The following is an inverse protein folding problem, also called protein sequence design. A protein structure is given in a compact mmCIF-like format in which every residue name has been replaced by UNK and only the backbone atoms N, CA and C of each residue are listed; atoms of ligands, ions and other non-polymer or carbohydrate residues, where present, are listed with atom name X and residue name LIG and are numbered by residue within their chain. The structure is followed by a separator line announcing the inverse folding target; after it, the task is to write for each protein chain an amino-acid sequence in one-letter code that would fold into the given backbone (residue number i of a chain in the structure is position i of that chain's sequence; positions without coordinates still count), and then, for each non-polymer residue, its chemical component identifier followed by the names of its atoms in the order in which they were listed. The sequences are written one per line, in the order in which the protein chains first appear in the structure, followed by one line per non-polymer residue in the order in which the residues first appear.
data_IF_713766344981
#
_entry.id   IF_713766344981
#
_cell.length_a   1.000
_cell.length_b   1.000
_cell.length_c   1.000
_cell.angle_alpha   90.00
_cell.angle_beta   90.00
_cell.angle_gamma   90.00
#
_symmetry.space_group_name_H-M   'P 1'
#
loop_
_entity.id
_entity.type
_entity.pdbx_description
1 polymer ?
#
# COMPACT_ATOMS: atom_id res chain seq x y z
N UNK A 1 10.41 -17.63 -19.91
CA UNK A 1 8.68 -16.86 -18.78
C UNK A 1 8.16 -18.02 -17.96
N UNK A 2 8.03 -16.65 -17.32
CA UNK A 2 7.46 -17.75 -16.43
C UNK A 2 5.84 -18.06 -16.41
N UNK A 3 5.69 -19.47 -15.89
CA UNK A 3 4.05 -19.80 -16.30
C UNK A 3 3.08 -19.16 -15.09
N UNK A 4 2.66 -17.89 -16.08
CA UNK A 4 1.84 -17.55 -14.82
C UNK A 4 0.51 -17.82 -14.61
N UNK A 5 0.34 -18.81 -14.81
CA UNK A 5 -1.17 -19.53 -14.07
C UNK A 5 -0.83 -20.09 -13.41
N UNK A 6 0.08 -21.09 -12.94
CA UNK A 6 0.96 -21.24 -11.86
C UNK A 6 1.27 -20.47 -10.79
N UNK A 7 1.39 -19.11 -11.03
CA UNK A 7 1.58 -18.09 -10.26
C UNK A 7 0.42 -17.70 -9.43
N UNK A 8 -1.15 -18.29 -9.97
CA UNK A 8 -2.21 -17.79 -9.64
C UNK A 8 -3.16 -16.60 -10.33
N UNK A 9 -2.12 -16.09 -11.55
CA UNK A 9 -3.08 -14.74 -12.41
C UNK A 9 -4.00 -15.52 -12.94
N UNK A 10 -4.96 -14.30 -13.41
CA UNK A 10 -6.45 -14.96 -14.31
C UNK A 10 -5.65 -14.84 -15.49
N UNK A 11 -6.51 -15.51 -16.64
CA UNK A 11 -6.22 -15.29 -18.14
C UNK A 11 -5.61 -13.95 -18.66
N UNK A 12 -6.42 -12.98 -18.63
CA UNK A 12 -6.48 -11.82 -18.44
C UNK A 12 -5.30 -11.03 -17.95
N UNK A 13 -5.61 -11.30 -16.57
CA UNK A 13 -4.34 -10.61 -15.98
C UNK A 13 -2.65 -10.91 -16.72
N UNK A 14 -2.65 -12.25 -17.06
CA UNK A 14 -1.50 -12.79 -17.41
C UNK A 14 -1.13 -12.21 -18.87
N UNK A 15 -2.24 -12.01 -19.73
CA UNK A 15 -2.48 -11.15 -20.85
C UNK A 15 -1.69 -10.36 -20.78
N UNK A 16 -1.94 -9.01 -20.14
CA UNK A 16 -2.12 -7.91 -19.50
C UNK A 16 -0.48 -7.17 -19.48
N UNK A 17 -0.23 -8.11 -18.55
CA UNK A 17 0.70 -7.69 -17.74
C UNK A 17 2.69 -8.85 -18.52
N UNK A 18 2.19 -9.96 -20.06
CA UNK A 18 3.24 -10.23 -20.94
C UNK A 18 3.15 -8.95 -22.00
N UNK A 19 2.24 -8.17 -21.85
CA UNK A 19 1.78 -7.23 -23.00
C UNK A 19 2.42 -5.84 -22.78
N UNK A 20 2.83 -5.63 -21.23
CA UNK A 20 3.04 -4.47 -20.81
C UNK A 20 4.75 -4.15 -20.52
N UNK A 21 5.03 -2.89 -20.23
CA UNK A 21 6.45 -2.98 -20.44
C UNK A 21 7.19 -3.21 -18.59
N UNK A 22 5.81 -4.05 -18.23
CA UNK A 22 6.64 -4.43 -16.64
C UNK A 22 6.68 -5.73 -16.48
N UNK A 23 6.90 -6.46 -17.61
CA UNK A 23 6.97 -7.91 -17.58
C UNK A 23 7.69 -8.31 -16.96
N UNK A 24 9.00 -7.90 -17.27
CA UNK A 24 10.75 -8.25 -16.86
C UNK A 24 10.48 -7.52 -15.09
N UNK A 25 10.09 -6.36 -14.62
CA UNK A 25 9.66 -6.12 -13.68
C UNK A 25 9.14 -6.72 -12.65
N UNK A 26 8.00 -7.62 -13.38
CA UNK A 26 6.92 -8.76 -12.69
C UNK A 26 7.51 -9.53 -12.35
N UNK A 27 8.32 -9.96 -13.35
CA UNK A 27 9.63 -11.74 -12.78
C UNK A 27 10.34 -11.54 -12.15
N UNK A 28 10.94 -10.18 -11.80
CA UNK A 28 12.31 -9.73 -10.87
C UNK A 28 11.36 -9.90 -9.49
N UNK A 29 10.31 -8.91 -9.74
CA UNK A 29 9.61 -9.11 -8.23
C UNK A 29 9.38 -10.13 -7.47
N UNK A 30 8.64 -11.08 -9.02
CA UNK A 30 8.16 -12.59 -7.99
C UNK A 30 8.71 -13.09 -7.40
N UNK A 31 10.27 -13.18 -7.54
CA UNK A 31 11.09 -14.22 -7.58
C UNK A 31 11.67 -13.41 -6.36
N UNK A 32 11.98 -12.45 -6.15
CA UNK A 32 12.68 -10.85 -5.34
C UNK A 32 11.71 -11.12 -3.81
N UNK A 33 10.58 -11.09 -4.10
CA UNK A 33 9.96 -11.04 -2.39
C UNK A 33 8.90 -11.45 -2.42
N UNK A 34 8.98 -12.46 -1.66
CA UNK A 34 8.07 -13.62 -1.72
C UNK A 34 6.72 -13.58 -0.44
N UNK A 35 7.20 -12.27 0.28
CA UNK A 35 5.69 -11.88 0.97
C UNK A 35 4.37 -11.28 0.23
N UNK A 36 5.12 -10.92 -0.87
CA UNK A 36 4.06 -10.54 -1.71
C UNK A 36 3.68 -11.42 -2.82
N UNK A 37 1.87 -11.51 -2.81
CA UNK A 37 1.54 -12.59 -4.16
C UNK A 37 1.47 -11.90 -5.50
N UNK A 38 2.19 -12.95 -6.39
CA UNK A 38 1.96 -12.94 -7.78
C UNK A 38 0.82 -11.96 -8.36
N UNK A 39 -0.51 -12.26 -8.03
CA UNK A 39 -1.47 -11.48 -8.09
C UNK A 39 -1.69 -10.17 -8.05
N UNK A 40 -1.01 -9.80 -6.34
CA UNK A 40 -1.33 -8.73 -6.28
C UNK A 40 -0.24 -7.64 -6.73
N UNK A 41 0.67 -8.08 -7.18
CA UNK A 41 2.01 -7.29 -8.05
C UNK A 41 1.61 -7.17 -9.29
N UNK A 42 1.40 -8.17 -10.09
CA UNK A 42 0.39 -7.90 -11.36
C UNK A 42 -0.72 -6.74 -11.75
N UNK A 43 -1.58 -6.74 -10.71
CA UNK A 43 -2.68 -5.99 -10.69
C UNK A 43 -2.27 -4.69 -10.60
N UNK A 44 -1.36 -4.25 -9.39
CA UNK A 44 -0.60 -3.57 -9.06
C UNK A 44 -0.17 -2.62 -10.04
N UNK A 45 0.98 -3.74 -10.62
CA UNK A 45 1.51 -2.79 -12.20
C UNK A 45 0.91 -2.62 -13.28
N UNK A 46 -0.46 -2.99 -13.34
CA UNK A 46 -1.60 -2.97 -14.50
C UNK A 46 -2.42 -1.50 -13.90
N UNK A 47 -2.83 -1.56 -12.68
CA UNK A 47 -3.15 -0.59 -11.99
C UNK A 47 -2.89 0.25 -11.76
N UNK A 48 -1.69 1.15 -11.28
CA UNK A 48 -0.97 2.27 -10.30
C UNK A 48 -1.41 3.48 -11.23
N UNK A 49 -1.60 3.75 -12.48
CA UNK A 49 -1.21 4.50 -13.05
C UNK A 49 -2.65 5.00 -13.05
N UNK A 50 -3.54 4.34 -13.33
CA UNK A 50 -5.33 4.42 -13.60
C UNK A 50 -5.27 5.14 -12.26
N UNK A 51 -4.66 5.12 -11.11
CA UNK A 51 -4.88 4.90 -9.48
C UNK A 51 -4.53 6.27 -9.85
N UNK A 52 -3.56 6.35 -9.83
CA UNK A 52 -2.47 7.93 -9.61
C UNK A 52 -3.63 9.10 -10.43
N UNK A 53 -4.01 8.53 -12.06
CA UNK A 53 -4.86 9.87 -12.66
C UNK A 53 -5.79 10.18 -11.69
N UNK A 54 -6.40 9.69 -11.34
CA UNK A 54 -7.97 9.32 -10.28
C UNK A 54 -7.09 10.55 -8.70
N UNK A 55 -5.99 10.41 -8.45
CA UNK A 55 -5.57 11.29 -7.29
C UNK A 55 -4.75 12.73 -8.13
N UNK A 56 -5.00 12.91 -9.58
CA UNK A 56 -4.74 14.16 -9.54
C UNK A 56 -3.62 14.00 -10.58
N UNK A 57 -2.82 12.80 -10.79
CA UNK A 57 -1.81 13.04 -11.73
C UNK A 57 -1.64 12.69 -12.93
N UNK A 58 -0.86 13.48 -13.78
CA UNK A 58 -0.85 12.87 -15.32
C UNK A 58 -0.38 11.63 -15.66
N UNK A 59 -0.80 11.44 -17.17
CA UNK A 59 -0.75 9.86 -17.77
C UNK A 59 1.03 10.47 -17.70
N UNK A 60 1.59 11.14 -18.14
CA UNK A 60 2.81 11.52 -18.24
C UNK A 60 3.87 11.22 -17.21
N UNK A 61 3.38 12.05 -15.78
CA UNK A 61 3.90 11.76 -14.60
C UNK A 61 3.62 10.25 -14.09
N UNK A 62 2.60 9.87 -14.49
CA UNK A 62 2.17 8.31 -14.17
C UNK A 62 3.11 7.54 -15.14
N UNK A 63 3.62 7.74 -16.56
CA UNK A 63 4.41 6.59 -17.09
C UNK A 63 6.24 7.38 -16.83
N UNK A 64 6.08 8.53 -16.12
CA UNK A 64 7.88 8.74 -15.93
C UNK A 64 8.15 7.85 -14.46
N UNK A 65 6.89 7.13 -13.58
CA UNK A 65 7.82 6.57 -12.70
C UNK A 65 8.20 5.05 -12.56
N UNK A 66 10.14 4.96 -12.44
CA UNK A 66 10.83 4.32 -12.81
C UNK A 66 10.55 2.41 -12.10
N UNK A 67 11.09 2.01 -12.57
CA UNK A 67 11.52 0.65 -12.15
C UNK A 67 11.93 0.44 -10.80
N UNK A 68 12.96 1.62 -10.82
CA UNK A 68 13.40 1.63 -9.43
C UNK A 68 12.88 2.17 -8.16
N UNK A 69 11.73 3.13 -8.58
CA UNK A 69 10.63 3.65 -7.56
C UNK A 69 10.12 2.54 -7.62
N UNK A 70 9.61 1.81 -8.13
CA UNK A 70 8.40 0.03 -7.97
C UNK A 70 9.06 -0.53 -7.48
N UNK A 71 10.28 -0.53 -7.18
CA UNK A 71 11.01 -1.83 -6.29
C UNK A 71 11.36 -1.19 -5.54
N UNK A 72 11.64 -0.43 -5.09
CA UNK A 72 11.46 0.72 -3.38
C UNK A 72 10.50 0.25 -2.79
N UNK A 73 9.23 0.66 -3.72
CA UNK A 73 8.08 0.75 -2.92
C UNK A 73 7.40 -0.57 -2.84
N UNK A 74 7.84 -1.71 -3.49
CA UNK A 74 7.02 -2.88 -2.90
C UNK A 74 8.21 -3.61 -2.48
N UNK A 75 9.70 -3.12 -1.82
CA UNK A 75 10.33 -3.83 -0.95
C UNK A 75 9.72 -3.59 0.58
N UNK A 76 9.49 -2.26 0.62
CA UNK A 76 8.91 -1.46 1.69
C UNK A 76 7.81 -2.55 1.99
N UNK A 77 7.04 -2.72 1.27
CA UNK A 77 5.88 -3.41 1.24
C UNK A 77 5.96 -5.19 1.72
N UNK A 78 7.16 -5.62 1.08
CA UNK A 78 7.88 -6.74 0.85
C UNK A 78 7.93 -6.94 2.56
N UNK A 79 8.83 -6.08 3.47
CA UNK A 79 9.22 -5.47 4.63
C UNK A 79 8.59 -5.65 5.69
N UNK A 80 7.14 -5.11 5.54
CA UNK A 80 6.30 -4.92 6.29
C UNK A 80 6.44 -3.16 6.60
N UNK A 81 7.43 -2.67 6.27
CA UNK A 81 7.25 -0.79 6.31
C UNK A 81 6.20 -0.35 5.77
N UNK A 82 5.44 -0.44 4.74
CA UNK A 82 4.21 0.14 3.84
C UNK A 82 3.24 -0.92 3.66
N UNK A 83 2.08 -0.01 4.16
CA UNK A 83 1.16 -0.52 4.09
C UNK A 83 0.92 -1.21 2.34
N UNK A 84 -0.29 -2.02 2.15
CA UNK A 84 -0.68 -2.61 0.60
C UNK A 84 -1.35 -1.33 -0.41
N UNK A 85 -2.23 -0.77 0.59
CA UNK A 85 -3.22 0.30 0.24
C UNK A 85 -2.36 2.01 0.43
N UNK A 86 -1.23 1.97 1.26
CA UNK A 86 -0.15 3.41 0.79
C UNK A 86 0.79 3.15 -0.33
N UNK A 87 0.53 1.93 -1.59
CA UNK A 87 1.45 2.27 -2.64
C UNK A 87 1.00 3.25 -3.15
N UNK A 88 0.11 3.23 -3.90
CA UNK A 88 -0.70 4.32 -5.04
C UNK A 88 -0.08 5.79 -4.40
N UNK A 89 -0.43 6.13 -3.35
CA UNK A 89 -0.25 7.21 -2.30
C UNK A 89 1.38 7.76 -2.48
N UNK A 90 1.70 7.09 -2.20
CA UNK A 90 3.34 6.88 -2.09
C UNK A 90 3.95 7.69 -3.77
N UNK A 91 3.52 6.48 -4.67
CA UNK A 91 3.99 6.77 -5.55
C UNK A 91 3.33 8.52 -5.90
N UNK A 92 2.55 9.05 -5.65
CA UNK A 92 1.63 10.31 -6.41
C UNK A 92 2.32 11.13 -5.57
N UNK A 93 2.96 10.94 -3.99
CA UNK A 93 3.88 12.04 -3.70
C UNK A 93 5.32 11.64 -4.63
N UNK A 94 5.90 10.92 -4.61
CA UNK A 94 6.90 10.77 -5.40
C UNK A 94 6.79 11.60 -6.73
N UNK A 95 5.98 11.23 -7.63
CA UNK A 95 5.43 11.98 -8.73
C UNK A 95 5.61 13.40 -8.97
N UNK A 96 4.87 14.12 -7.62
CA UNK A 96 4.27 15.46 -7.01
C UNK A 96 5.78 16.00 -6.73
N UNK A 97 6.58 15.60 -5.61
CA UNK A 97 7.64 16.10 -5.31
C UNK A 97 9.29 15.56 -5.90
N UNK A 98 9.05 14.82 -7.11
CA UNK A 98 9.91 14.44 -7.53
C UNK A 98 10.81 13.11 -6.86
N UNK A 99 10.71 12.90 -5.63
CA UNK A 99 11.23 12.19 -4.35
C UNK A 99 9.92 11.32 -4.15
N UNK A 100 10.75 9.85 -3.93
CA UNK A 100 10.18 8.81 -3.35
C UNK A 100 10.53 9.36 -1.64
N UNK A 101 9.33 9.16 -0.78
CA UNK A 101 9.56 8.92 0.59
C UNK A 101 8.69 8.41 1.11
N UNK A 102 9.53 7.15 1.66
CA UNK A 102 8.75 6.30 2.17
C UNK A 102 8.71 6.41 3.68
N UNK A 103 8.94 7.47 4.06
CA UNK A 103 9.27 7.37 6.08
C UNK A 103 7.82 8.04 6.31
N UNK A 104 6.89 8.84 5.07
CA UNK A 104 6.00 9.76 5.45
C UNK A 104 4.82 8.75 5.06
N UNK A 105 4.85 7.32 4.47
CA UNK A 105 3.36 6.67 4.43
C UNK A 105 4.25 5.17 5.37
N UNK A 106 5.30 4.97 5.90
CA UNK A 106 5.71 4.33 6.64
C UNK A 106 4.53 3.73 8.07
N UNK A 107 4.69 2.22 8.26
CA UNK A 107 3.66 1.37 9.42
C UNK A 107 4.17 1.98 10.18
N UNK A 108 3.43 2.64 11.17
CA UNK A 108 3.67 2.82 12.86
C UNK A 108 4.25 1.70 13.31
N UNK A 109 5.29 1.60 14.40
CA UNK A 109 5.80 0.84 14.97
C UNK A 109 4.04 0.53 16.60
N UNK A 110 4.05 -0.85 16.66
CA UNK A 110 2.85 -1.15 17.26
C UNK A 110 3.00 -0.15 19.25
N UNK A 111 3.51 -0.06 19.81
CA UNK A 111 3.82 1.02 21.03
C UNK A 111 3.14 2.51 20.34
N UNK A 112 3.81 2.55 19.44
CA UNK A 112 3.39 4.14 18.77
C UNK A 112 1.80 4.21 18.60
N UNK A 113 1.93 2.83 17.95
CA UNK A 113 0.31 2.82 17.68
C UNK A 113 -0.91 3.42 18.67
N UNK A 114 -0.44 2.06 19.74
CA UNK A 114 -1.46 2.12 20.91
C UNK A 114 -1.18 3.21 21.65
N UNK A 115 -0.33 4.09 21.75
CA UNK A 115 -0.17 5.85 22.17
C UNK A 115 -1.05 6.61 21.60
N UNK A 116 -1.05 6.53 19.97
CA UNK A 116 -1.72 7.24 19.71
C UNK A 116 -3.14 6.90 19.69
N UNK A 117 -3.76 5.67 19.69
CA UNK A 117 -5.13 5.20 19.79
C UNK A 117 -5.71 5.27 21.75
N UNK A 118 -4.89 4.99 22.24
CA UNK A 118 -5.08 5.48 23.75
C UNK A 118 -5.27 7.15 24.16
N UNK A 119 -4.87 7.87 23.35
CA UNK A 119 -5.07 9.52 23.13
C UNK A 119 -6.42 9.86 22.67
N UNK A 120 -6.80 9.30 21.36
CA UNK A 120 -8.15 8.82 20.89
C UNK A 120 -9.31 8.69 21.94
N UNK A 121 -8.88 7.51 22.32
CA UNK A 121 -9.94 7.29 23.53
C UNK A 121 -10.55 7.98 24.62
N UNK A 122 -9.18 8.41 25.13
CA UNK A 122 -9.15 9.38 26.44
C UNK A 122 -9.89 10.62 25.53
N UNK A 123 -9.19 11.34 24.53
CA UNK A 123 -9.88 12.53 24.03
C UNK A 123 -11.40 12.65 23.47
N UNK A 124 -11.73 10.97 23.43
CA UNK A 124 -13.25 10.60 23.41
C UNK A 124 -13.83 9.89 23.71
N UNK A 125 -13.91 10.47 25.19
CA UNK A 125 -15.03 9.17 26.51
C UNK A 125 -16.11 9.39 25.96
N UNK A 126 -16.75 8.57 25.95
CA UNK A 126 -18.39 8.44 25.91
C UNK A 126 -18.70 7.83 24.63
N UNK A 127 -17.86 8.28 23.58
CA UNK A 127 -18.43 7.64 22.49
C UNK A 127 -18.42 6.77 21.93
N UNK A 128 -19.36 6.06 20.90
CA UNK A 128 -19.35 4.67 20.09
C UNK A 128 -18.36 4.04 19.97
N UNK A 129 -18.44 2.81 19.90
CA UNK A 129 -17.02 2.40 19.09
C UNK A 129 -16.66 2.66 18.00
N UNK A 130 -17.91 2.16 17.32
CA UNK A 130 -17.73 2.45 15.79
C UNK A 130 -17.35 3.99 15.49
N UNK A 131 -17.81 5.02 16.45
CA UNK A 131 -17.40 6.22 16.06
C UNK A 131 -15.58 6.56 16.23
N UNK A 132 -15.39 5.92 17.55
CA UNK A 132 -13.89 6.21 17.91
C UNK A 132 -13.32 5.40 16.60
N UNK A 133 -13.47 4.08 15.98
CA UNK A 133 -13.23 3.04 14.89
C UNK A 133 -12.73 4.50 13.21
N UNK A 134 -13.48 5.25 13.27
CA UNK A 134 -13.59 5.97 12.47
C UNK A 134 -12.91 7.18 12.93
N UNK A 135 -12.57 8.01 13.72
CA UNK A 135 -11.64 8.70 14.10
C UNK A 135 -10.15 8.46 14.03
N UNK A 136 -9.95 7.04 14.48
CA UNK A 136 -9.00 6.44 14.73
C UNK A 136 -8.23 6.11 13.13
N UNK A 137 -9.32 5.79 11.93
CA UNK A 137 -8.93 5.46 10.74
C UNK A 137 -8.42 6.90 9.79
N UNK A 138 -9.14 8.10 10.19
CA UNK A 138 -9.00 8.83 9.87
C UNK A 138 -7.94 9.41 9.90
N UNK A 139 -7.55 9.33 11.48
CA UNK A 139 -6.13 10.51 11.88
C UNK A 139 -4.75 8.98 11.10
N UNK A 140 -5.46 7.22 11.36
CA UNK A 140 -4.23 6.91 11.10
C UNK A 140 -4.25 6.31 9.49
N UNK A 141 -4.81 6.58 9.18
CA UNK A 141 -5.33 5.66 7.78
C UNK A 141 -3.75 5.92 6.96
N UNK A 142 -3.53 4.45 6.29
CA UNK A 142 -2.33 4.23 5.87
C UNK A 142 -1.12 3.94 6.28
N UNK A 143 -0.85 4.70 7.76
CA UNK A 143 -0.05 4.17 9.09
C UNK A 143 -0.27 3.03 9.67
N UNK A 144 -1.31 2.56 9.77
CA UNK A 144 -1.50 1.02 10.41
C UNK A 144 -2.54 0.19 9.54
N UNK A 145 -2.32 -0.99 9.67
CA UNK A 145 -3.41 -1.83 8.74
C UNK A 145 -4.57 -1.60 9.71
N UNK A 146 -5.94 -1.06 8.97
CA UNK A 146 -7.40 -1.31 9.37
C UNK A 146 -7.62 -2.50 10.50
N UNK A 147 -7.50 -3.44 10.43
CA UNK A 147 -7.90 -4.57 11.37
C UNK A 147 -6.63 -4.38 12.35
N UNK A 148 -5.73 -4.11 12.57
CA UNK A 148 -4.96 -3.75 13.65
C UNK A 148 -5.39 -2.97 14.52
N UNK A 149 -5.42 -1.70 13.61
CA UNK A 149 -6.78 -0.74 14.46
C UNK A 149 -7.55 -0.72 15.19
N UNK A 150 -9.08 -1.63 14.57
CA UNK A 150 -10.23 -2.01 15.39
C UNK A 150 -9.95 -3.16 16.66
N UNK A 151 -8.31 -4.07 15.97
CA UNK A 151 -8.20 -4.92 16.92
C UNK A 151 -7.71 -4.08 18.52
N UNK A 152 -7.17 -3.88 18.16
CA UNK A 152 -6.31 -2.51 19.52
C UNK A 152 -7.22 -1.61 20.13
N UNK A 153 -8.41 -1.16 19.24
CA UNK A 153 -8.94 -0.26 19.76
C UNK A 153 -10.19 -0.93 21.14
N UNK A 154 -10.71 -2.48 20.45
CA UNK A 154 -11.08 -2.92 21.28
C UNK A 154 -10.86 -3.71 22.38
N UNK A 155 -9.58 -3.49 22.63
CA UNK A 155 -8.73 -3.93 24.25
C UNK A 155 -8.71 -2.50 24.90
N UNK A 156 -8.28 -1.41 24.15
CA UNK A 156 -8.43 -0.01 24.68
C UNK A 156 -9.76 0.91 25.29
N UNK A 157 -10.79 0.11 24.50
CA UNK A 157 -12.07 0.66 24.81
C UNK A 157 -12.95 -0.17 25.54
N UNK A 158 -12.39 -1.44 26.25
CA UNK A 158 -12.97 -1.79 27.11
C UNK A 158 -13.10 -1.53 28.45
#
# INVERSE_FOLDING_TARGET
AADYKKLGLSPDLAKSIIRSDHAELFDELVGKFPNLSPPYLADTLMSFAKEMAILGVSAEAAAAVSDETLRQVFAAVNSGKLAKESVVVALVDAAKTGKLDLSRHSIMPDAELEKELKAIVAANKGMPFNALIGKAMERLRGKAPGQKIVEKLKTLAK
#
